data_IF_097631864084
#
_entry.id   IF_097631864084
#
_cell.length_a   1.000
_cell.length_b   1.000
_cell.length_c   1.000
_cell.angle_alpha   90.00
_cell.angle_beta   90.00
_cell.angle_gamma   90.00
#
_symmetry.space_group_name_H-M   'P 1'
#
loop_
_entity.id
_entity.type
_entity.pdbx_description
1 polymer ?
#
# COMPACT_ATOMS: atom_id res chain seq x y z
N UNK A 1 24.35 -22.99 57.80
CA UNK A 1 25.51 -22.66 59.04
C UNK A 1 26.13 -21.55 58.18
N UNK A 2 26.29 -20.34 58.94
CA UNK A 2 27.57 -19.09 59.05
C UNK A 2 27.13 -18.38 57.78
N UNK A 3 26.58 -16.73 57.76
CA UNK A 3 27.38 -15.79 58.66
C UNK A 3 27.61 -14.93 57.46
N UNK A 4 26.74 -14.07 56.84
CA UNK A 4 26.75 -12.33 57.63
C UNK A 4 27.93 -12.01 57.48
N UNK A 5 28.53 -10.78 56.84
CA UNK A 5 29.55 -9.89 56.86
C UNK A 5 28.92 -8.19 56.30
N UNK A 6 28.26 -7.61 56.80
CA UNK A 6 27.57 -6.22 56.46
C UNK A 6 28.93 -5.74 56.15
N UNK A 7 29.19 -4.72 55.06
CA UNK A 7 29.63 -3.53 55.22
C UNK A 7 29.12 -2.35 54.90
N UNK A 8 28.28 -1.03 55.09
CA UNK A 8 27.81 0.02 54.57
C UNK A 8 29.12 0.70 54.48
N UNK A 9 28.48 1.56 53.17
CA UNK A 9 29.21 2.68 52.65
C UNK A 9 28.17 3.44 52.23
N UNK A 10 28.04 5.08 53.38
CA UNK A 10 27.48 5.97 52.87
C UNK A 10 28.38 6.77 52.42
N UNK A 11 27.34 7.78 51.57
CA UNK A 11 28.17 9.17 51.52
C UNK A 11 28.25 9.93 49.92
N UNK A 12 27.54 10.24 49.50
CA UNK A 12 27.86 11.13 48.04
C UNK A 12 26.39 11.55 47.54
N UNK A 13 25.48 12.48 48.17
CA UNK A 13 24.32 12.74 47.63
C UNK A 13 25.48 14.41 46.37
N UNK A 14 24.84 14.27 45.13
CA UNK A 14 24.96 15.54 44.57
C UNK A 14 23.85 15.65 43.74
N UNK A 15 23.08 16.51 44.08
CA UNK A 15 21.78 17.03 43.60
C UNK A 15 22.44 18.39 42.33
N UNK A 16 22.53 17.52 40.82
CA UNK A 16 22.78 18.07 39.57
C UNK A 16 21.40 18.70 39.15
N UNK A 17 20.55 19.50 39.80
CA UNK A 17 19.83 20.53 38.87
C UNK A 17 20.23 21.24 37.53
N UNK A 18 19.72 20.32 36.50
CA UNK A 18 20.07 21.40 35.08
C UNK A 18 18.71 21.95 35.01
N UNK A 19 19.74 23.11 35.19
CA UNK A 19 18.46 24.25 34.62
C UNK A 19 17.92 23.86 33.00
N UNK A 20 16.41 23.66 32.66
CA UNK A 20 16.17 24.10 31.83
C UNK A 20 16.11 24.86 31.12
N UNK A 21 16.99 25.25 29.63
CA UNK A 21 17.48 26.53 29.16
C UNK A 21 15.83 26.92 28.47
N UNK A 22 15.46 27.61 28.91
CA UNK A 22 14.40 28.74 28.39
C UNK A 22 14.66 28.94 26.96
N UNK A 23 14.20 28.50 25.85
CA UNK A 23 14.31 29.33 24.31
C UNK A 23 13.96 30.43 24.69
N UNK A 24 14.83 31.61 24.59
CA UNK A 24 15.15 32.82 24.63
C UNK A 24 15.41 32.94 23.32
N UNK A 25 15.50 31.90 22.32
CA UNK A 25 16.17 32.17 20.96
C UNK A 25 15.16 33.16 19.89
N UNK A 26 14.09 32.49 20.23
CA UNK A 26 12.36 33.22 19.14
C UNK A 26 12.35 34.91 19.47
N UNK A 27 12.44 35.76 20.62
CA UNK A 27 12.54 36.66 20.89
C UNK A 27 13.31 37.68 20.14
N UNK A 28 14.49 37.34 20.37
CA UNK A 28 16.11 38.17 19.91
C UNK A 28 15.72 38.02 18.00
N UNK A 29 14.47 37.90 16.99
CA UNK A 29 14.99 37.52 16.06
C UNK A 29 14.05 38.71 15.57
N UNK A 30 12.78 38.96 16.13
CA UNK A 30 12.22 40.08 15.76
C UNK A 30 12.57 41.32 16.22
N UNK A 31 13.57 41.66 16.83
CA UNK A 31 14.23 43.00 16.93
C UNK A 31 15.33 44.11 16.17
N UNK A 32 15.59 43.02 15.24
CA UNK A 32 16.56 43.74 14.11
C UNK A 32 15.49 43.89 12.99
N UNK A 33 15.49 45.31 13.03
CA UNK A 33 14.71 46.22 12.10
C UNK A 33 16.00 46.60 11.63
N UNK A 34 15.93 45.89 10.38
CA UNK A 34 17.17 46.69 9.49
C UNK A 34 16.74 46.67 8.26
N UNK A 35 16.31 47.69 8.14
CA UNK A 35 15.67 48.86 6.84
C UNK A 35 16.65 47.95 5.74
N UNK A 36 16.20 46.94 5.04
CA UNK A 36 16.46 46.33 3.84
C UNK A 36 15.32 46.85 2.75
N UNK A 37 15.96 47.53 1.84
CA UNK A 37 14.91 48.16 0.77
C UNK A 37 14.81 46.60 -0.34
N UNK A 38 13.79 45.70 0.56
CA UNK A 38 13.60 44.80 -0.71
C UNK A 38 12.23 44.93 -1.52
N UNK A 39 13.06 45.25 -2.78
CA UNK A 39 11.87 45.36 -3.98
C UNK A 39 11.46 44.27 -4.49
N UNK A 40 10.32 43.87 -3.42
CA UNK A 40 9.51 42.82 -4.00
C UNK A 40 9.01 42.73 -4.96
N UNK A 41 9.67 41.87 -5.80
CA UNK A 41 9.00 40.76 -7.09
C UNK A 41 7.64 40.21 -6.61
N UNK A 42 6.99 40.54 -6.38
CA UNK A 42 6.23 39.43 -5.90
C UNK A 42 5.85 38.88 -7.11
N UNK A 43 7.08 37.51 -7.79
CA UNK A 43 6.08 37.02 -8.62
C UNK A 43 5.44 36.04 -7.99
N UNK A 44 4.33 36.54 -7.59
CA UNK A 44 2.75 35.04 -7.70
C UNK A 44 3.87 34.48 -8.85
N UNK A 45 3.61 32.67 -7.76
CA UNK A 45 2.93 32.01 -9.02
C UNK A 45 1.91 31.68 -9.80
N UNK A 46 1.80 32.28 -10.84
CA UNK A 46 1.24 32.64 -11.72
C UNK A 46 0.39 30.93 -11.83
N UNK A 47 -1.02 31.05 -10.81
CA UNK A 47 -1.87 29.79 -10.97
C UNK A 47 -2.10 29.67 -11.89
N UNK A 48 -1.62 29.47 -13.61
CA UNK A 48 -2.06 29.11 -14.97
C UNK A 48 -3.25 28.34 -14.43
N UNK A 49 -3.98 29.17 -14.79
CA UNK A 49 -5.53 28.16 -15.28
C UNK A 49 -5.36 26.81 -16.25
N UNK A 50 -5.91 25.54 -16.34
CA UNK A 50 -5.25 24.91 -16.63
C UNK A 50 -6.10 25.09 -18.56
N UNK A 51 -5.06 25.12 -18.95
CA UNK A 51 -6.00 25.43 -20.66
C UNK A 51 -6.44 24.34 -21.17
N UNK A 52 -7.70 24.49 -21.76
CA UNK A 52 -8.86 23.55 -22.44
C UNK A 52 -7.94 22.18 -22.75
N UNK A 53 -7.05 22.49 -23.55
CA UNK A 53 -6.38 21.58 -24.18
C UNK A 53 -5.81 20.59 -23.35
N UNK A 54 -4.84 21.19 -22.63
CA UNK A 54 -3.96 20.30 -21.15
C UNK A 54 -5.26 19.53 -20.55
N UNK A 55 -6.39 19.66 -19.99
CA UNK A 55 -7.36 19.15 -19.62
C UNK A 55 -7.76 17.73 -20.43
N UNK A 56 -8.16 17.95 -21.80
CA UNK A 56 -8.07 17.11 -22.90
C UNK A 56 -6.73 15.77 -22.90
N UNK A 57 -5.82 16.15 -22.50
CA UNK A 57 -4.28 15.17 -22.56
C UNK A 57 -4.26 14.77 -21.33
N UNK A 58 -4.82 15.05 -19.91
CA UNK A 58 -5.01 14.22 -18.84
C UNK A 58 -6.08 13.56 -19.12
N UNK A 59 -7.28 13.56 -19.74
CA UNK A 59 -8.35 13.00 -20.26
C UNK A 59 -7.95 11.85 -20.65
N UNK A 60 -7.37 12.18 -21.68
CA UNK A 60 -6.85 11.15 -22.37
C UNK A 60 -5.56 9.77 -22.03
N UNK A 61 -4.94 10.93 -21.03
CA UNK A 61 -4.24 9.57 -20.43
C UNK A 61 -4.39 8.95 -19.85
N UNK A 62 -5.80 9.21 -18.92
CA UNK A 62 -6.57 8.16 -18.24
C UNK A 62 -7.26 7.23 -18.86
N UNK A 63 -7.88 7.71 -20.10
CA UNK A 63 -8.31 6.65 -20.71
C UNK A 63 -7.72 5.59 -21.06
N UNK A 64 -6.19 5.82 -21.56
CA UNK A 64 -4.90 5.34 -22.16
C UNK A 64 -5.13 3.92 -20.96
N UNK A 65 -5.01 4.52 -19.32
CA UNK A 65 -4.56 3.50 -18.75
C UNK A 65 -6.28 2.80 -18.88
N UNK A 66 -6.89 3.15 -18.57
CA UNK A 66 -8.01 2.29 -18.58
C UNK A 66 -7.52 1.58 -19.75
N UNK A 67 -7.56 1.19 -20.72
CA UNK A 67 -7.48 1.25 -22.16
C UNK A 67 -6.35 -0.03 -21.93
N UNK A 68 -5.26 0.25 -21.41
CA UNK A 68 -4.02 -0.78 -21.01
C UNK A 68 -4.25 -1.40 -20.19
N UNK A 69 -5.56 -1.81 -19.35
CA UNK A 69 -5.67 -2.68 -17.90
C UNK A 69 -5.68 -4.18 -18.46
N UNK A 70 -4.66 -4.39 -17.79
CA UNK A 70 -4.65 -6.17 -18.38
C UNK A 70 -5.48 -6.97 -18.31
N UNK A 71 -6.14 -7.68 -19.71
CA UNK A 71 -7.04 -8.22 -19.42
C UNK A 71 -6.67 -10.07 -19.54
N UNK A 72 -7.37 -10.85 -18.76
CA UNK A 72 -7.12 -12.07 -18.84
C UNK A 72 -8.20 -13.05 -18.03
N UNK A 73 -8.11 -14.31 -18.75
CA UNK A 73 -9.31 -15.24 -18.06
C UNK A 73 -8.30 -15.90 -16.88
N UNK A 74 -7.55 -16.56 -16.72
CA UNK A 74 -6.85 -16.68 -15.62
C UNK A 74 -5.21 -16.50 -15.46
N UNK A 75 -4.76 -16.09 -14.20
CA UNK A 75 -3.64 -15.71 -14.02
C UNK A 75 -2.71 -16.77 -12.65
N UNK A 76 -1.58 -16.86 -13.01
CA UNK A 76 -0.92 -17.42 -11.97
C UNK A 76 0.29 -16.11 -11.22
N UNK A 77 0.72 -16.66 -10.33
CA UNK A 77 2.01 -16.15 -10.25
C UNK A 77 2.48 -16.95 -8.56
N UNK A 78 4.10 -16.67 -8.91
CA UNK A 78 4.94 -17.03 -7.63
C UNK A 78 5.42 -15.60 -6.98
N UNK A 79 5.30 -14.77 -5.99
CA UNK A 79 5.55 -13.72 -5.10
C UNK A 79 5.71 -13.87 -3.63
N UNK A 80 7.51 -13.59 -3.72
CA UNK A 80 7.88 -12.98 -2.56
C UNK A 80 7.29 -12.01 -1.98
N UNK A 81 6.81 -11.75 -0.79
CA UNK A 81 5.69 -10.83 -0.01
C UNK A 81 6.62 -10.55 1.12
N UNK A 82 6.87 -9.51 1.65
CA UNK A 82 7.48 -8.82 2.81
C UNK A 82 6.37 -8.25 3.43
N UNK A 83 5.85 -9.13 4.74
CA UNK A 83 4.57 -8.14 5.33
C UNK A 83 4.96 -7.65 6.41
N UNK A 84 4.57 -6.23 7.17
CA UNK A 84 5.26 -5.67 8.31
C UNK A 84 4.08 -5.00 8.82
N UNK A 85 3.23 -5.66 10.26
CA UNK A 85 1.89 -5.66 10.74
C UNK A 85 2.70 -5.18 12.39
N UNK A 86 1.43 -4.06 12.96
CA UNK A 86 2.03 -3.74 14.26
C UNK A 86 2.77 -4.36 15.39
N UNK A 87 2.09 -6.16 15.01
CA UNK A 87 3.08 -6.89 16.37
C UNK A 87 4.06 -8.08 15.28
N UNK A 88 3.83 -8.33 13.98
CA UNK A 88 4.43 -9.26 13.58
C UNK A 88 5.34 -8.71 12.14
N UNK A 89 6.01 -9.01 11.87
CA UNK A 89 6.79 -9.02 10.39
C UNK A 89 7.19 -10.24 9.96
N UNK A 90 6.72 -10.74 8.72
CA UNK A 90 6.73 -11.61 8.00
C UNK A 90 7.44 -11.75 6.67
N UNK A 91 8.18 -13.06 6.40
CA UNK A 91 8.30 -13.44 4.97
C UNK A 91 8.08 -14.12 4.42
N UNK A 92 7.15 -14.76 3.72
CA UNK A 92 7.04 -15.86 2.70
C UNK A 92 6.44 -16.08 1.02
N UNK A 93 6.59 -16.76 0.66
CA UNK A 93 6.33 -17.02 -0.58
C UNK A 93 4.75 -17.33 -1.07
N UNK A 94 4.01 -16.78 -1.74
CA UNK A 94 2.62 -16.73 -2.27
C UNK A 94 3.21 -17.45 -3.17
N UNK A 95 1.96 -19.13 -3.40
CA UNK A 95 2.18 -18.95 -4.99
C UNK A 95 0.12 -18.86 -5.34
N UNK A 96 -0.02 -18.02 -6.32
CA UNK A 96 -1.46 -17.53 -6.44
C UNK A 96 -2.20 -18.16 -7.73
N UNK A 97 -3.18 -18.32 -7.85
CA UNK A 97 -3.99 -18.62 -8.93
C UNK A 97 -5.20 -18.18 -9.29
N UNK A 98 -5.48 -17.27 -10.28
CA UNK A 98 -7.15 -16.43 -10.15
C UNK A 98 -7.82 -16.94 -11.68
N UNK A 99 -8.77 -17.22 -11.47
CA UNK A 99 -9.86 -17.31 -12.99
C UNK A 99 -10.41 -15.64 -12.05
N UNK A 100 -10.28 -14.90 -13.68
CA UNK A 100 -11.12 -13.56 -13.37
C UNK A 100 -12.55 -13.58 -12.98
N UNK A 101 -13.10 -12.43 -12.10
CA UNK A 101 -14.51 -12.37 -11.37
C UNK A 101 -14.81 -13.30 -10.68
N UNK A 102 -14.36 -14.79 -10.84
CA UNK A 102 -14.54 -16.13 -10.09
C UNK A 102 -14.01 -16.40 -8.64
N UNK A 103 -12.72 -16.66 -8.40
CA UNK A 103 -12.08 -17.02 -7.35
C UNK A 103 -10.60 -16.93 -7.27
N UNK A 104 -9.42 -16.31 -6.04
CA UNK A 104 -8.30 -15.95 -5.90
C UNK A 104 -8.20 -17.29 -5.23
N UNK A 105 -7.38 -18.02 -5.65
CA UNK A 105 -6.45 -19.58 -4.67
C UNK A 105 -5.22 -18.74 -4.10
N UNK A 106 -4.68 -18.93 -3.20
CA UNK A 106 -4.10 -18.17 -2.64
C UNK A 106 -2.94 -19.59 -1.77
N UNK A 107 -1.64 -20.01 -1.62
CA UNK A 107 -0.88 -20.72 -0.73
C UNK A 107 0.04 -19.79 0.01
N UNK A 108 0.30 -20.19 0.95
CA UNK A 108 1.26 -19.50 1.66
C UNK A 108 2.09 -19.97 1.94
N UNK A 109 3.54 -20.28 2.03
CA UNK A 109 4.71 -21.08 1.93
C UNK A 109 5.63 -20.34 2.57
N UNK A 110 5.76 -20.88 4.03
CA UNK A 110 7.40 -19.98 4.80
C UNK A 110 8.66 -21.06 4.43
N UNK A 111 9.76 -20.92 5.32
CA UNK A 111 10.94 -21.64 4.84
C UNK A 111 10.80 -22.81 4.67
N UNK A 112 11.69 -23.19 4.10
CA UNK A 112 11.38 -24.53 3.41
C UNK A 112 10.38 -24.84 2.95
N UNK A 113 9.66 -24.04 2.20
CA UNK A 113 9.03 -24.31 0.96
C UNK A 113 7.54 -25.18 1.72
N UNK A 114 7.17 -24.98 3.29
CA UNK A 114 6.14 -25.96 3.85
C UNK A 114 5.11 -24.71 3.67
N UNK A 115 4.07 -25.43 3.44
CA UNK A 115 2.43 -24.79 3.23
C UNK A 115 1.82 -24.46 4.31
N UNK A 116 2.06 -23.31 5.41
CA UNK A 116 1.33 -22.99 6.43
C UNK A 116 0.27 -22.96 5.94
N UNK A 117 -0.86 -21.86 4.95
CA UNK A 117 -1.87 -21.19 4.95
C UNK A 117 -2.60 -21.51 3.83
N UNK A 118 -3.33 -21.52 3.28
CA UNK A 118 -4.46 -21.55 1.83
C UNK A 118 -5.16 -20.95 2.15
N UNK A 119 -5.76 -19.54 1.19
CA UNK A 119 -7.01 -19.48 1.06
C UNK A 119 -7.48 -19.30 -0.15
N UNK A 120 -8.86 -19.77 -0.29
CA UNK A 120 -10.16 -19.53 -1.39
C UNK A 120 -10.69 -17.92 -0.66
N UNK A 121 -10.69 -17.20 -1.77
CA UNK A 121 -11.48 -16.14 -2.29
C UNK A 121 -12.39 -16.13 -2.70
N UNK A 122 -13.61 -15.78 -2.82
CA UNK A 122 -14.63 -15.35 -3.87
C UNK A 122 -15.34 -13.94 -3.91
N UNK A 123 -16.23 -13.20 -4.49
CA UNK A 123 -16.70 -12.72 -4.25
C UNK A 123 -18.00 -11.91 -2.60
N UNK A 124 -18.12 -13.18 -2.07
CA UNK A 124 -18.69 -13.43 -1.25
C UNK A 124 -18.36 -13.82 0.29
N UNK A 125 -17.23 -14.61 -0.15
CA UNK A 125 -16.63 -15.54 0.82
C UNK A 125 -14.78 -15.62 1.20
N UNK A 126 -14.13 -15.90 2.01
CA UNK A 126 -12.90 -15.99 2.54
C UNK A 126 -13.25 -17.06 2.96
N UNK A 127 -12.40 -18.20 2.41
CA UNK A 127 -11.99 -19.38 3.12
C UNK A 127 -10.86 -19.36 3.51
N UNK A 128 -10.07 -19.63 4.51
CA UNK A 128 -8.60 -20.19 4.89
C UNK A 128 -8.46 -21.24 5.96
N UNK A 129 -7.70 -22.01 5.00
CA UNK A 129 -7.15 -23.07 5.98
C UNK A 129 -5.61 -22.85 6.32
N UNK A 130 -5.40 -22.88 7.96
CA UNK A 130 -4.29 -22.94 8.39
C UNK A 130 -3.69 -24.18 8.54
N UNK A 131 -2.41 -24.27 7.83
CA UNK A 131 -1.94 -25.96 8.02
C UNK A 131 -0.65 -26.48 8.94
N UNK A 132 -0.35 -25.40 9.52
CA UNK A 132 0.90 -25.06 10.24
C UNK A 132 0.36 -24.96 11.93
N UNK A 133 1.10 -25.44 13.12
CA UNK A 133 0.79 -25.15 14.08
C UNK A 133 -0.52 -25.50 14.46
N UNK A 134 -1.92 -25.14 15.16
CA UNK A 134 -3.04 -25.36 15.58
C UNK A 134 -3.86 -25.31 14.19
N UNK A 135 -4.18 -26.26 13.13
CA UNK A 135 -4.90 -26.75 12.28
C UNK A 135 -6.48 -26.57 12.45
N UNK A 136 -6.99 -25.56 11.91
CA UNK A 136 -8.05 -24.83 11.41
C UNK A 136 -9.11 -24.48 10.03
N UNK A 137 -10.06 -24.79 10.23
CA UNK A 137 -10.54 -24.31 8.72
C UNK A 137 -11.55 -22.83 9.14
N UNK A 138 -11.23 -21.77 8.59
CA UNK A 138 -12.00 -20.52 9.36
C UNK A 138 -12.52 -19.94 7.90
N UNK A 139 -14.02 -19.75 7.59
CA UNK A 139 -14.90 -18.60 6.46
C UNK A 139 -15.35 -17.87 7.11
N UNK A 140 -15.02 -17.03 6.34
CA UNK A 140 -15.76 -15.63 6.38
C UNK A 140 -16.16 -15.08 5.23
N UNK A 141 -17.24 -13.71 5.58
CA UNK A 141 -17.67 -12.78 4.02
C UNK A 141 -16.73 -11.90 3.93
N UNK A 142 -16.82 -11.78 2.67
CA UNK A 142 -15.78 -10.90 1.96
C UNK A 142 -15.09 -9.51 2.46
N UNK A 143 -16.24 -9.57 3.74
CA UNK A 143 -15.88 -8.11 4.11
C UNK A 143 -14.79 -8.46 5.65
N UNK A 144 -14.51 -9.29 5.59
CA UNK A 144 -13.11 -10.01 6.23
C UNK A 144 -11.48 -9.10 5.94
N UNK A 145 -11.82 -9.06 4.58
CA UNK A 145 -10.80 -8.59 3.88
C UNK A 145 -10.66 -7.20 4.52
N UNK A 146 -11.56 -6.29 4.32
CA UNK A 146 -11.74 -5.06 4.93
C UNK A 146 -11.29 -4.95 6.49
N UNK A 147 -11.90 -5.89 6.95
CA UNK A 147 -11.33 -5.96 8.60
C UNK A 147 -9.94 -6.39 8.59
N UNK A 148 -9.56 -6.70 7.66
CA UNK A 148 -7.88 -7.15 8.04
C UNK A 148 -7.00 -5.91 7.11
N UNK A 149 -7.67 -5.66 6.02
CA UNK A 149 -6.41 -4.08 5.77
C UNK A 149 -7.16 -2.86 5.73
N UNK A 150 -8.43 -2.71 6.81
CA UNK A 150 -8.50 -1.29 7.10
C UNK A 150 -9.03 -0.76 5.70
N UNK A 151 -9.29 -1.42 4.80
CA UNK A 151 -9.30 -0.64 3.71
C UNK A 151 -10.51 -1.72 2.94
N UNK A 152 -12.16 -0.74 2.42
CA UNK A 152 -12.73 -1.17 1.61
C UNK A 152 -12.80 -1.68 0.42
N UNK A 153 -11.85 -2.31 0.40
CA UNK A 153 -11.74 -3.37 -0.88
C UNK A 153 -12.42 -4.42 -0.93
N UNK A 154 -13.13 -4.45 -1.68
CA UNK A 154 -14.06 -5.73 -2.57
C UNK A 154 -13.23 -6.42 -3.29
N UNK A 155 -13.59 -7.62 -4.02
CA UNK A 155 -13.32 -8.68 -4.43
C UNK A 155 -12.98 -8.28 -5.77
N UNK A 156 -13.00 -7.26 -6.53
CA UNK A 156 -12.83 -6.69 -7.66
C UNK A 156 -11.01 -5.70 -7.51
N UNK A 157 -11.31 -4.65 -6.39
CA UNK A 157 -10.28 -4.38 -6.14
C UNK A 157 -8.93 -5.17 -6.03
N UNK A 158 -9.14 -6.33 -5.03
CA UNK A 158 -7.70 -7.22 -4.44
C UNK A 158 -7.51 -7.51 -5.76
N UNK A 159 -8.76 -7.90 -6.85
CA UNK A 159 -8.20 -8.79 -7.82
C UNK A 159 -7.55 -8.18 -8.65
N UNK A 160 -7.70 -6.23 -8.91
CA UNK A 160 -6.73 -5.56 -9.79
C UNK A 160 -5.45 -5.39 -8.72
N UNK A 161 -5.68 -5.27 -8.16
CA UNK A 161 -4.19 -5.59 -6.58
C UNK A 161 -3.23 -6.03 -7.30
N UNK A 162 -3.78 -7.53 -7.39
CA UNK A 162 -2.59 -8.68 -7.14
C UNK A 162 -2.30 -8.80 -8.92
N UNK A 163 -3.23 -7.92 -10.01
CA UNK A 163 -2.94 -8.29 -11.23
C UNK A 163 -2.32 -7.23 -11.85
N UNK A 164 -2.18 -6.24 -10.87
CA UNK A 164 -1.30 -4.99 -11.00
C UNK A 164 -2.03 -4.26 -12.09
N UNK A 165 -3.69 -3.48 -11.86
CA UNK A 165 -4.15 -3.22 -12.73
C UNK A 165 -4.67 -1.67 -11.42
N UNK A 166 -4.06 -0.99 -11.97
CA UNK A 166 -4.66 0.86 -10.74
C UNK A 166 -6.25 0.66 -10.60
N UNK A 167 -5.94 0.97 -9.04
CA UNK A 167 -7.63 1.08 -8.64
C UNK A 167 -8.05 2.18 -8.20
N UNK A 168 -9.11 2.91 -8.24
CA UNK A 168 -10.02 3.93 -7.96
C UNK A 168 -9.89 5.17 -8.92
N UNK A 169 -9.46 4.48 -10.18
CA UNK A 169 -9.77 5.73 -11.38
C UNK A 169 -10.96 6.55 -11.65
N UNK A 170 -11.01 7.25 -11.88
CA UNK A 170 -12.25 7.89 -12.36
C UNK A 170 -12.25 8.80 -13.03
N UNK A 171 -13.42 9.81 -13.60
CA UNK A 171 -12.97 10.55 -14.42
C UNK A 171 -13.22 12.26 -13.55
N UNK A 172 -13.56 12.11 -12.63
CA UNK A 172 -13.52 13.35 -11.71
C UNK A 172 -12.16 14.41 -11.41
N UNK A 173 -11.65 14.93 -12.46
CA UNK A 173 -10.42 15.40 -12.23
C UNK A 173 -10.50 16.69 -11.07
N UNK A 174 -10.13 16.79 -10.20
CA UNK A 174 -9.39 18.03 -9.21
C UNK A 174 -8.84 18.61 -9.76
N UNK A 175 -7.81 18.01 -9.55
CA UNK A 175 -6.48 19.46 -10.42
C UNK A 175 -5.56 18.25 -11.28
N UNK A 176 -4.30 18.33 -11.83
CA UNK A 176 -3.20 17.97 -12.45
C UNK A 176 -1.98 19.06 -12.33
N UNK A 177 -1.06 18.34 -12.25
CA UNK A 177 0.29 18.38 -12.85
C UNK A 177 1.13 18.10 -13.38
N UNK A 178 1.69 18.82 -14.53
CA UNK A 178 2.45 17.89 -15.81
C UNK A 178 3.80 18.64 -15.17
N UNK A 179 5.17 17.46 -15.14
CA UNK A 179 5.85 17.97 -15.33
C UNK A 179 6.81 16.84 -16.37
N UNK A 180 8.20 17.11 -16.58
CA UNK A 180 9.16 16.70 -17.44
C UNK A 180 9.05 15.18 -17.24
N UNK A 181 8.94 14.37 -16.38
CA UNK A 181 9.20 13.16 -15.81
C UNK A 181 7.43 12.16 -15.50
N UNK A 182 6.97 13.44 -15.18
CA UNK A 182 5.49 12.50 -14.46
C UNK A 182 4.14 13.52 -14.63
N UNK A 183 3.26 13.05 -14.64
CA UNK A 183 1.94 13.63 -14.91
C UNK A 183 1.48 13.54 -13.34
N UNK A 184 0.86 14.21 -12.59
CA UNK A 184 0.28 13.79 -11.25
C UNK A 184 -1.37 14.16 -11.53
N UNK A 185 -2.34 13.36 -10.88
CA UNK A 185 -3.70 13.91 -11.06
C UNK A 185 -4.33 13.55 -9.94
N UNK A 186 -5.25 14.63 -9.12
CA UNK A 186 -5.66 14.28 -8.28
C UNK A 186 -7.35 14.01 -8.64
N UNK A 187 -7.76 12.90 -7.92
CA UNK A 187 -9.00 12.65 -8.69
C UNK A 187 -10.07 12.37 -7.12
N UNK A 188 -11.24 13.01 -7.61
CA UNK A 188 -11.94 12.84 -6.38
C UNK A 188 -13.11 11.72 -6.77
N UNK A 189 -13.10 10.68 -5.56
CA UNK A 189 -14.05 9.41 -5.89
C UNK A 189 -15.19 9.67 -5.02
N UNK A 190 -15.59 8.64 -4.85
CA UNK A 190 -16.75 8.13 -3.41
C UNK A 190 -16.56 8.04 -2.25
N UNK A 191 -15.50 7.72 -2.16
CA UNK A 191 -14.98 6.98 -0.83
C UNK A 191 -13.29 7.32 -0.76
N UNK A 192 -12.36 7.18 -1.54
CA UNK A 192 -11.08 8.13 -1.63
C UNK A 192 -11.17 9.39 -2.44
N UNK A 193 -10.04 9.99 -2.12
CA UNK A 193 -9.61 10.98 -3.03
C UNK A 193 -8.22 10.08 -3.64
N UNK A 194 -7.53 10.49 -4.50
CA UNK A 194 -6.40 9.29 -5.67
C UNK A 194 -5.71 10.62 -5.92
N UNK A 195 -4.38 10.83 -5.45
CA UNK A 195 -3.06 11.18 -6.32
C UNK A 195 -2.38 10.54 -6.70
N UNK A 196 -2.82 10.25 -8.20
CA UNK A 196 -1.76 9.41 -9.18
C UNK A 196 -0.53 10.35 -9.82
N UNK A 197 0.38 9.03 -9.40
CA UNK A 197 1.92 9.82 -10.41
C UNK A 197 1.72 8.75 -11.33
N UNK A 198 1.53 9.72 -12.58
CA UNK A 198 1.97 8.47 -14.17
C UNK A 198 3.01 9.05 -14.56
N UNK A 199 4.15 7.83 -15.23
CA UNK A 199 5.04 8.46 -15.89
C UNK A 199 4.85 9.06 -17.37
N UNK A 200 5.04 10.20 -17.69
CA UNK A 200 5.03 11.23 -18.58
C UNK A 200 5.38 10.19 -19.92
N UNK A 201 6.33 9.53 -20.23
CA UNK A 201 6.64 8.82 -21.16
C UNK A 201 6.09 7.75 -21.46
N UNK A 202 5.77 6.87 -20.55
CA UNK A 202 5.26 5.56 -20.96
C UNK A 202 4.27 5.25 -20.69
N UNK A 203 3.17 6.25 -20.26
CA UNK A 203 1.76 6.29 -19.20
C UNK A 203 1.38 5.44 -18.15
N UNK A 204 2.90 4.50 -17.71
CA UNK A 204 2.36 3.65 -16.45
C UNK A 204 2.15 4.19 -15.16
N UNK A 205 0.92 3.38 -14.36
CA UNK A 205 1.00 4.39 -12.83
C UNK A 205 2.12 3.89 -12.38
N UNK A 206 2.82 5.07 -11.34
CA UNK A 206 4.04 4.67 -10.87
C UNK A 206 3.26 4.63 -9.24
N UNK A 207 2.23 5.19 -9.01
CA UNK A 207 2.08 5.18 -7.18
C UNK A 207 0.30 6.40 -7.74
N UNK A 208 -0.31 5.36 -6.33
CA UNK A 208 -1.57 6.05 -6.36
C UNK A 208 -1.45 6.07 -4.90
N UNK A 209 -1.89 7.28 -4.40
CA UNK A 209 -2.00 7.65 -2.85
C UNK A 209 -3.55 7.74 -2.60
N UNK A 210 -4.42 7.39 -1.51
CA UNK A 210 -5.44 6.93 -1.96
C UNK A 210 -5.90 8.14 0.01
N UNK A 211 -6.81 9.04 -0.15
CA UNK A 211 -6.90 9.27 1.41
C UNK A 211 -8.64 9.27 1.41
N UNK A 212 -8.74 8.81 2.43
CA UNK A 212 -10.04 8.38 3.02
C UNK A 212 -11.01 9.83 2.51
N UNK A 213 -12.62 10.43 1.93
CA UNK A 213 -13.11 11.49 2.00
C UNK A 213 -13.61 11.85 3.76
N UNK A 214 -13.72 10.87 4.29
CA UNK A 214 -14.19 10.99 5.48
C UNK A 214 -13.02 11.15 6.44
N UNK A 215 -12.41 12.40 7.24
CA UNK A 215 -11.49 13.18 7.57
C UNK A 215 -11.78 12.31 8.83
N UNK A 216 -12.62 11.62 9.55
CA UNK A 216 -12.37 11.39 10.86
C UNK A 216 -11.74 9.63 11.07
N UNK A 217 -12.21 9.02 9.64
CA UNK A 217 -11.34 8.09 9.44
C UNK A 217 -10.26 8.17 9.69
N UNK A 218 -9.50 9.18 9.05
CA UNK A 218 -7.55 9.25 9.03
C UNK A 218 -6.70 8.51 8.11
N UNK A 219 -7.42 7.93 7.43
CA UNK A 219 -6.86 6.29 6.61
C UNK A 219 -6.36 6.69 5.29
N UNK A 220 -5.16 6.62 5.28
CA UNK A 220 -4.51 6.47 4.48
C UNK A 220 -4.15 5.25 3.78
N UNK A 221 -4.13 4.80 1.95
CA UNK A 221 -3.24 4.00 1.70
C UNK A 221 -2.62 3.89 0.31
N UNK A 222 -1.05 4.05 0.47
CA UNK A 222 -0.12 4.33 -0.50
C UNK A 222 0.42 3.28 -1.49
N UNK A 223 0.09 3.03 -2.59
CA UNK A 223 0.45 1.88 -3.62
C UNK A 223 1.16 2.27 -4.41
N UNK A 224 2.48 1.42 -4.27
CA UNK A 224 3.76 2.00 -5.63
C UNK A 224 3.98 0.52 -6.50
N UNK A 225 4.27 0.94 -7.55
CA UNK A 225 4.23 0.03 -9.09
C UNK A 225 5.20 0.32 -9.71
N UNK A 226 6.63 -0.41 -9.61
CA UNK A 226 7.69 -0.26 -9.78
C UNK A 226 8.15 -1.45 -10.63
N UNK A 227 9.31 -1.40 -11.54
CA UNK A 227 10.12 -2.85 -12.13
C UNK A 227 9.00 -3.24 -13.23
N UNK A 228 8.42 -2.38 -14.27
CA UNK A 228 7.58 -2.89 -15.26
C UNK A 228 8.18 -3.81 -16.22
N UNK A 229 7.73 -5.07 -16.59
CA UNK A 229 7.93 -5.17 -17.15
C UNK A 229 7.53 -5.63 -18.61
N UNK A 230 7.49 -5.88 -19.97
CA UNK A 230 6.59 -5.59 -20.72
C UNK A 230 6.82 -6.89 -21.66
N UNK A 231 5.75 -7.63 -21.86
CA UNK A 231 5.37 -9.50 -22.23
C UNK A 231 4.35 -9.54 -22.95
N UNK A 232 4.46 -9.87 -24.09
CA UNK A 232 2.87 -10.36 -24.98
C UNK A 232 2.27 -8.91 -25.28
N UNK A 233 2.59 -7.82 -25.05
CA UNK A 233 1.25 -6.49 -25.01
C UNK A 233 1.17 -6.05 -23.76
N UNK A 234 1.53 -6.94 -22.69
CA UNK A 234 0.90 -6.67 -21.37
C UNK A 234 2.40 -5.92 -20.26
N UNK A 235 1.82 -4.63 -20.08
CA UNK A 235 3.18 -4.12 -19.17
C UNK A 235 2.16 -4.65 -18.21
N UNK A 236 3.77 -5.23 -16.93
CA UNK A 236 3.47 -6.03 -15.75
C UNK A 236 4.04 -4.77 -14.86
N UNK A 237 3.43 -4.51 -13.91
CA UNK A 237 4.91 -4.41 -12.46
C UNK A 237 5.18 -5.23 -11.38
N UNK A 238 6.41 -6.15 -11.63
CA UNK A 238 6.71 -7.14 -10.98
C UNK A 238 7.11 -6.91 -9.43
N UNK A 239 6.93 -5.35 -9.20
CA UNK A 239 7.12 -5.34 -7.86
C UNK A 239 6.11 -4.33 -7.59
N UNK A 240 5.27 -4.46 -6.05
CA UNK A 240 4.42 -3.99 -5.79
C UNK A 240 4.41 -3.35 -4.13
N UNK A 241 4.57 -2.33 -3.64
CA UNK A 241 4.09 -2.08 -2.18
C UNK A 241 3.16 -1.25 -1.62
N UNK A 242 2.46 -1.99 -0.67
CA UNK A 242 0.84 -1.42 -0.54
C UNK A 242 1.74 -0.62 1.44
N UNK A 243 1.10 0.32 1.57
CA UNK A 243 1.57 1.06 2.64
C UNK A 243 -0.16 1.67 3.30
N UNK A 244 -0.49 1.13 4.24
CA UNK A 244 -1.37 1.64 4.43
C UNK A 244 -1.75 1.90 6.22
N UNK A 245 -2.33 3.23 6.50
CA UNK A 245 -2.11 3.94 8.14
C UNK A 245 -3.21 4.56 8.08
N UNK A 246 -3.94 3.85 9.34
CA UNK A 246 -5.16 4.12 10.04
C UNK A 246 -4.66 4.78 11.61
N UNK A 247 -4.95 3.20 12.24
CA UNK A 247 -4.49 3.16 13.78
C UNK A 247 -3.22 2.58 13.90
N UNK A 248 -2.95 2.15 13.24
CA UNK A 248 -1.99 1.24 13.20
C UNK A 248 -1.42 1.40 11.53
N UNK A 249 -0.10 0.68 11.36
CA UNK A 249 0.26 0.93 9.84
C UNK A 249 0.81 -0.66 9.31
N UNK A 250 0.29 -0.79 8.26
CA UNK A 250 1.10 -2.10 7.84
C UNK A 250 1.00 -1.92 6.23
N UNK A 251 2.44 -2.66 6.04
CA UNK A 251 3.49 -2.52 4.71
C UNK A 251 3.23 -3.98 4.19
N UNK A 252 2.73 -4.12 2.74
CA UNK A 252 3.08 -5.36 2.04
C UNK A 252 3.95 -5.02 0.95
N UNK A 253 5.25 -5.40 0.60
CA UNK A 253 5.68 -5.39 -0.13
C UNK A 253 5.38 -6.90 -1.01
N UNK A 254 5.61 -7.32 -2.48
CA UNK A 254 4.94 -8.36 -3.12
C UNK A 254 6.27 -8.11 -4.71
N UNK A 255 6.94 -8.96 -4.49
CA UNK A 255 7.99 -8.93 -5.30
C UNK A 255 7.71 -10.00 -6.24
N UNK A 256 6.83 -10.31 -7.54
CA UNK A 256 6.61 -11.62 -8.57
C UNK A 256 8.05 -11.80 -9.23
N UNK A 257 7.92 -13.26 -8.85
CA UNK A 257 9.06 -14.25 -9.31
C UNK A 257 8.78 -14.54 -10.66
N UNK A 258 7.71 -14.95 -10.42
CA UNK A 258 7.29 -15.93 -11.51
C UNK A 258 5.66 -15.57 -12.26
N UNK A 259 5.14 -15.34 -13.36
CA UNK A 259 3.99 -15.03 -13.47
C UNK A 259 3.27 -15.76 -14.68
N UNK A 260 1.73 -15.58 -15.08
CA UNK A 260 1.80 -16.16 -16.79
C UNK A 260 0.11 -15.78 -16.55
N UNK A 261 -0.72 -15.18 -17.55
CA UNK A 261 -1.60 -15.24 -18.34
C UNK A 261 -1.91 -16.14 -18.81
N UNK A 262 -3.20 -16.35 -19.09
CA UNK A 262 -4.19 -17.66 -19.95
C UNK A 262 -3.68 -19.10 -20.00
N UNK A 263 -2.87 -19.11 -18.56
CA UNK A 263 -2.82 -20.62 -18.36
C UNK A 263 -3.49 -21.33 -17.88
N UNK A 264 -3.51 -22.60 -17.59
CA UNK A 264 -3.70 -23.69 -16.68
C UNK A 264 -4.04 -22.88 -15.39
N UNK A 265 -4.29 -23.26 -14.07
CA UNK A 265 -4.33 -23.18 -12.99
C UNK A 265 -3.01 -23.55 -12.79
N UNK A 266 -2.31 -23.04 -12.08
CA UNK A 266 -1.08 -23.93 -11.47
C UNK A 266 -1.15 -24.45 -10.15
N UNK A 267 -2.09 -23.91 -9.37
CA UNK A 267 -2.20 -24.06 -7.46
C UNK A 267 -3.82 -23.78 -7.59
N UNK A 268 -4.16 -25.24 -6.67
CA UNK A 268 -5.76 -25.41 -6.64
C UNK A 268 -6.02 -25.20 -4.99
N UNK A 269 -7.04 -24.90 -4.87
CA UNK A 269 -7.70 -24.83 -2.98
C UNK A 269 -7.84 -26.66 -2.81
N UNK A 270 -7.42 -27.31 -1.57
CA UNK A 270 -8.35 -28.08 -1.32
C UNK A 270 -8.55 -28.17 0.08
N UNK A 271 -10.14 -28.23 -0.05
CA UNK A 271 -10.55 -28.58 1.68
C UNK A 271 -10.36 -30.08 2.26
N UNK A 272 -9.53 -29.92 3.50
CA UNK A 272 -9.34 -30.87 4.44
C UNK A 272 -10.29 -31.44 4.90
N UNK A 273 -10.77 -32.67 4.81
CA UNK A 273 -11.71 -33.07 6.15
C UNK A 273 -11.56 -33.19 7.37
N UNK A 274 -10.93 -33.15 7.83
CA UNK A 274 -10.65 -33.95 9.27
C UNK A 274 -9.68 -32.13 10.00
N UNK A 275 -9.80 -30.95 9.76
CA UNK A 275 -9.50 -30.06 10.28
C UNK A 275 -10.63 -29.20 11.40
N UNK A 276 -10.79 -28.66 12.58
CA UNK A 276 -11.67 -27.98 12.94
C UNK A 276 -12.24 -26.74 12.33
N UNK A 277 -13.46 -26.45 12.09
CA UNK A 277 -14.04 -25.17 12.04
C UNK A 277 -14.37 -24.24 12.91
N UNK A 278 -13.48 -23.05 12.46
CA UNK A 278 -13.77 -21.95 13.46
C UNK A 278 -14.40 -20.92 13.02
#
# INVERSE_FOLDING_TARGET
>A
MKKLVFLTFIVGTIFGCRPIKKVTAIDNALEKKDTIQTTIVTKDPEVTKPSVDSLAIVQDVLKTIEQKRIQYNTFNAKIKVEFYGQEENENFTVYLSIIKDSVIYAQLKGALGIVGMQAKITKDSVIIVRKYGEKYIQKRSISYLQELTKIPFDYNTVQDILVGNPIFINNNIVTYKITNENLLVFLLGNQFKNLLTIDNQTKQVLHSKLDDIDILKNRTCDITYSNYVQQNNVSFSTYRSISVSEKSKLDVNMDFKDYSFNEPLKYVFTLPKNFKIK
#
